data_IF_723160769691
#
_entry.id   IF_723160769691
#
_cell.length_a   1.000
_cell.length_b   1.000
_cell.length_c   1.000
_cell.angle_alpha   90.00
_cell.angle_beta   90.00
_cell.angle_gamma   90.00
#
_symmetry.space_group_name_H-M   'P 1'
#
loop_
_entity.id
_entity.type
_entity.pdbx_description
1 polymer ?
#
# COMPACT_ATOMS: atom_id res chain seq x y z
N UNK A 1 -40.77 -14.08 -50.66
CA UNK A 1 -40.06 -13.43 -52.19
C UNK A 1 -39.05 -12.57 -51.71
N UNK A 2 -37.78 -13.33 -51.78
CA UNK A 2 -36.71 -13.49 -51.31
C UNK A 2 -35.99 -12.06 -52.29
N UNK A 3 -35.30 -10.93 -52.27
CA UNK A 3 -34.74 -10.57 -52.75
C UNK A 3 -32.91 -9.75 -52.18
N UNK A 4 -32.17 -10.40 -52.49
CA UNK A 4 -30.66 -10.58 -52.12
C UNK A 4 -30.12 -9.50 -53.28
N UNK A 5 -28.72 -8.51 -52.64
CA UNK A 5 -27.32 -7.98 -53.41
C UNK A 5 -27.45 -6.62 -53.31
N UNK A 6 -26.90 -6.28 -53.84
CA UNK A 6 -25.47 -5.98 -53.08
C UNK A 6 -24.87 -4.77 -53.39
N UNK A 7 -23.73 -3.73 -52.28
CA UNK A 7 -23.18 -2.80 -52.67
C UNK A 7 -21.70 -3.16 -52.58
N UNK A 8 -21.19 -2.88 -53.98
CA UNK A 8 -19.48 -3.20 -53.78
C UNK A 8 -19.05 -2.09 -52.73
N UNK A 9 -17.80 -3.06 -52.12
CA UNK A 9 -16.81 -1.56 -51.53
C UNK A 9 -15.80 -1.88 -51.96
N UNK A 10 -15.17 -1.12 -52.60
CA UNK A 10 -13.29 -1.05 -53.16
C UNK A 10 -12.67 -0.79 -52.53
N UNK A 11 -11.60 -1.28 -52.60
CA UNK A 11 -10.74 -2.05 -51.48
C UNK A 11 -9.11 -0.74 -52.07
N UNK A 12 -9.02 0.27 -51.15
CA UNK A 12 -7.93 1.42 -51.68
C UNK A 12 -6.71 0.52 -51.02
N UNK A 13 -5.73 0.57 -52.21
CA UNK A 13 -4.27 -0.08 -52.10
C UNK A 13 -3.50 0.39 -50.91
N UNK A 14 -3.41 -0.19 -49.80
CA UNK A 14 -2.49 0.55 -49.04
C UNK A 14 -0.89 0.38 -49.55
N UNK A 15 -0.02 1.80 -49.67
CA UNK A 15 0.92 1.84 -49.66
C UNK A 15 1.87 1.25 -48.97
N UNK A 16 3.20 0.71 -49.34
CA UNK A 16 4.11 0.09 -48.44
C UNK A 16 4.96 0.48 -47.29
N UNK A 17 4.64 1.81 -47.77
CA UNK A 17 5.82 3.12 -46.94
C UNK A 17 5.10 3.28 -45.22
N UNK A 18 4.12 3.69 -45.30
CA UNK A 18 3.43 3.86 -43.71
C UNK A 18 3.94 3.32 -42.94
N UNK A 19 4.19 1.82 -42.91
CA UNK A 19 3.93 0.72 -42.25
C UNK A 19 5.46 0.47 -41.56
N UNK A 20 6.59 1.33 -41.53
CA UNK A 20 7.74 1.25 -41.88
C UNK A 20 8.03 2.57 -40.76
N UNK A 21 7.42 3.32 -41.35
CA UNK A 21 7.63 4.16 -40.78
C UNK A 21 7.38 5.24 -39.07
N UNK A 22 6.07 4.05 -38.96
CA UNK A 22 5.27 3.85 -37.50
C UNK A 22 5.89 2.73 -36.45
N UNK A 23 6.88 1.94 -37.17
CA UNK A 23 7.65 0.54 -36.66
C UNK A 23 8.86 1.10 -36.07
N UNK A 24 9.61 2.72 -37.35
CA UNK A 24 10.88 3.21 -36.37
C UNK A 24 10.62 3.96 -34.91
N UNK A 25 9.62 4.19 -35.05
CA UNK A 25 8.79 6.17 -34.02
C UNK A 25 8.85 4.75 -32.43
N UNK A 26 7.72 4.01 -33.24
CA UNK A 26 7.57 3.18 -31.44
C UNK A 26 8.72 2.13 -30.91
N UNK A 27 10.27 2.58 -31.88
CA UNK A 27 11.40 1.56 -31.20
C UNK A 27 12.27 2.66 -30.32
N UNK A 28 12.03 3.95 -30.43
CA UNK A 28 12.94 5.07 -29.49
C UNK A 28 11.64 5.40 -28.66
N UNK A 29 10.81 4.58 -27.86
CA UNK A 29 9.79 4.51 -27.26
C UNK A 29 10.04 3.60 -25.88
N UNK A 30 10.87 2.81 -25.92
CA UNK A 30 11.42 1.85 -24.72
C UNK A 30 12.94 1.88 -24.83
N UNK A 31 13.89 3.09 -25.47
CA UNK A 31 15.13 3.15 -24.21
C UNK A 31 14.29 3.17 -23.12
N UNK A 32 14.02 2.29 -21.98
CA UNK A 32 13.93 1.85 -20.85
C UNK A 32 15.53 2.84 -20.16
N UNK A 33 15.91 3.60 -19.53
CA UNK A 33 16.59 4.34 -18.27
C UNK A 33 17.44 3.33 -18.43
N UNK A 34 18.41 3.09 -18.43
CA UNK A 34 19.33 2.67 -17.12
C UNK A 34 19.34 3.54 -16.51
N UNK A 35 18.67 3.34 -15.39
CA UNK A 35 18.66 4.11 -14.03
C UNK A 35 20.35 4.01 -13.67
N UNK A 36 21.31 4.32 -13.61
CA UNK A 36 22.66 4.23 -13.15
C UNK A 36 22.53 3.98 -11.44
N UNK A 37 22.49 3.38 -10.74
CA UNK A 37 22.07 3.49 -9.47
C UNK A 37 23.00 4.35 -8.70
N UNK A 38 22.95 5.36 -8.36
CA UNK A 38 24.34 6.09 -7.73
C UNK A 38 24.55 5.55 -6.16
N UNK A 39 25.53 5.57 -6.08
CA UNK A 39 26.00 4.74 -4.47
C UNK A 39 26.18 5.55 -3.86
N UNK A 40 25.31 5.87 -2.14
CA UNK A 40 25.52 6.58 -1.44
C UNK A 40 25.72 5.97 0.09
N UNK A 41 26.66 6.28 0.98
CA UNK A 41 27.48 6.06 1.84
C UNK A 41 25.67 6.94 3.10
N UNK A 42 26.02 5.44 4.13
CA UNK A 42 25.26 6.05 5.63
C UNK A 42 25.33 7.44 5.78
N UNK A 43 26.74 8.11 6.11
CA UNK A 43 27.23 9.37 6.33
C UNK A 43 26.82 10.88 5.25
N UNK A 44 26.50 10.39 4.16
CA UNK A 44 26.13 10.93 3.23
C UNK A 44 24.38 11.56 3.41
N UNK A 45 23.77 10.31 3.30
CA UNK A 45 22.59 10.34 4.03
C UNK A 45 22.17 10.93 4.98
N UNK A 46 23.27 11.45 6.49
CA UNK A 46 22.65 12.24 7.30
C UNK A 46 23.16 13.07 7.34
N UNK A 47 23.42 13.39 6.20
CA UNK A 47 23.50 15.28 5.81
C UNK A 47 22.17 15.72 5.40
N UNK A 48 21.31 14.76 4.78
CA UNK A 48 19.89 15.57 4.68
C UNK A 48 19.05 15.46 5.67
N UNK A 49 18.86 15.70 6.27
CA UNK A 49 18.38 15.59 7.84
C UNK A 49 17.49 16.67 8.61
N UNK A 50 16.91 17.56 7.35
CA UNK A 50 16.25 18.95 7.07
C UNK A 50 14.94 18.74 6.64
N UNK A 51 14.27 19.11 6.98
CA UNK A 51 12.99 19.29 6.32
C UNK A 51 13.11 19.76 4.72
N UNK A 52 13.72 20.59 4.49
CA UNK A 52 14.15 21.67 2.56
C UNK A 52 15.00 20.45 2.43
N UNK A 53 15.60 19.21 3.27
CA UNK A 53 16.62 18.47 2.56
C UNK A 53 16.60 16.59 3.06
N UNK A 54 16.06 16.41 3.29
CA UNK A 54 15.39 14.94 3.79
C UNK A 54 15.64 13.21 2.97
N UNK A 55 16.73 13.07 3.28
CA UNK A 55 16.72 11.56 2.36
C UNK A 55 16.71 10.42 3.62
N UNK A 56 16.12 9.41 3.11
CA UNK A 56 15.82 7.94 4.03
C UNK A 56 16.31 6.66 3.23
N UNK A 57 16.49 5.59 3.99
CA UNK A 57 17.45 4.23 3.87
C UNK A 57 15.84 3.52 4.22
N UNK A 58 15.71 2.80 3.26
CA UNK A 58 14.64 1.89 3.29
C UNK A 58 15.34 0.30 2.40
N UNK A 59 15.01 -0.83 2.96
CA UNK A 59 15.67 -2.00 2.44
C UNK A 59 17.03 -1.58 1.62
N UNK A 60 17.60 -0.82 1.94
CA UNK A 60 19.19 -0.78 1.14
C UNK A 60 19.50 0.64 0.20
N UNK A 61 17.84 0.77 -0.45
CA UNK A 61 17.76 1.65 -1.15
C UNK A 61 18.04 3.28 -0.09
N UNK A 62 18.19 4.13 -1.07
CA UNK A 62 18.12 6.08 -0.73
C UNK A 62 17.19 6.37 -1.42
N UNK A 63 16.31 7.44 -0.57
CA UNK A 63 15.09 7.76 -1.06
C UNK A 63 15.05 9.05 -0.67
N UNK A 64 14.73 10.01 -1.54
CA UNK A 64 14.31 11.53 -1.35
C UNK A 64 12.91 11.32 -1.31
N UNK A 65 12.54 12.05 -0.31
CA UNK A 65 11.26 11.83 0.31
C UNK A 65 11.12 13.54 0.43
N UNK A 66 11.81 14.57 0.22
CA UNK A 66 11.81 15.81 0.85
C UNK A 66 10.46 16.54 0.47
N UNK A 67 10.36 16.71 -1.25
CA UNK A 67 8.77 16.81 -2.07
C UNK A 67 7.98 16.07 -0.94
N UNK A 68 7.78 15.10 -0.64
CA UNK A 68 6.67 14.18 -0.13
C UNK A 68 6.62 14.71 1.62
N UNK A 69 7.13 15.19 2.35
CA UNK A 69 7.29 15.43 3.59
C UNK A 69 6.02 16.35 3.81
N UNK A 70 5.51 17.45 3.16
CA UNK A 70 4.59 18.25 3.26
C UNK A 70 3.28 17.45 3.37
N UNK A 71 3.12 17.06 2.12
CA UNK A 71 2.03 15.87 2.26
C UNK A 71 2.11 14.54 3.42
N UNK A 72 2.64 14.44 3.74
CA UNK A 72 2.82 13.09 4.89
C UNK A 72 2.06 13.70 6.06
N UNK A 73 3.16 14.87 6.49
CA UNK A 73 3.03 15.09 7.62
C UNK A 73 1.82 16.08 7.84
N UNK A 74 1.38 16.38 6.60
CA UNK A 74 -0.36 16.86 7.09
C UNK A 74 -1.15 16.17 6.85
N UNK A 75 -1.07 14.92 6.34
CA UNK A 75 -2.35 13.67 6.45
C UNK A 75 -1.94 12.95 7.44
N UNK A 76 -1.06 12.66 7.66
CA UNK A 76 -0.60 11.76 9.02
C UNK A 76 0.12 12.15 10.26
N UNK A 77 1.11 11.42 10.22
CA UNK A 77 2.18 11.92 11.45
C UNK A 77 3.28 12.29 11.06
N UNK A 78 4.18 13.56 12.19
CA UNK A 78 4.99 13.82 11.44
C UNK A 78 6.36 12.82 11.26
N UNK A 79 7.07 12.87 10.12
CA UNK A 79 8.43 11.92 9.64
C UNK A 79 9.21 12.87 9.81
N UNK A 80 9.39 14.14 10.10
CA UNK A 80 10.64 14.56 9.76
C UNK A 80 11.98 14.07 10.46
N UNK A 81 11.40 13.80 11.62
CA UNK A 81 12.59 13.52 12.93
C UNK A 81 13.45 12.07 12.27
N UNK A 82 12.97 11.08 10.71
CA UNK A 82 13.55 10.30 10.45
C UNK A 82 14.18 10.54 9.11
N UNK A 83 14.41 12.00 9.00
CA UNK A 83 15.16 12.52 7.79
C UNK A 83 16.83 11.85 8.09
N UNK A 84 17.42 11.55 7.28
CA UNK A 84 18.77 11.15 7.38
C UNK A 84 19.13 10.12 7.70
N UNK A 85 18.08 9.05 8.17
CA UNK A 85 18.17 7.79 8.84
C UNK A 85 17.60 6.56 7.87
N UNK A 86 17.75 5.55 8.71
CA UNK A 86 17.08 3.65 8.22
C UNK A 86 15.96 4.28 8.81
N UNK A 87 14.76 4.10 7.84
CA UNK A 87 13.47 3.76 8.48
C UNK A 87 12.53 2.05 8.04
N UNK A 88 13.69 1.65 7.73
CA UNK A 88 13.68 0.05 7.55
C UNK A 88 12.58 -0.73 8.42
N UNK A 89 13.31 -0.24 9.67
CA UNK A 89 12.17 -1.05 11.16
C UNK A 89 10.91 -0.20 11.02
N UNK A 90 10.97 0.97 11.20
CA UNK A 90 9.88 1.91 11.59
C UNK A 90 8.28 1.69 10.51
N UNK A 91 9.20 1.34 9.36
CA UNK A 91 8.31 1.35 7.73
C UNK A 91 7.65 -0.15 7.95
N UNK A 92 8.46 -1.24 8.11
CA UNK A 92 7.94 -2.14 8.25
C UNK A 92 6.81 -2.64 9.72
N UNK A 93 6.73 -1.95 10.81
CA UNK A 93 5.71 -1.96 11.64
C UNK A 93 5.07 -1.34 11.52
N UNK A 94 5.02 -0.64 10.58
CA UNK A 94 3.60 0.77 10.70
C UNK A 94 2.40 -0.27 9.52
N UNK A 95 3.34 -1.22 8.88
CA UNK A 95 2.13 -1.92 8.04
C UNK A 95 1.70 -0.78 6.67
N UNK A 96 2.32 -0.37 6.21
CA UNK A 96 1.87 0.34 4.71
C UNK A 96 1.41 -0.09 3.66
N UNK A 97 0.73 0.39 3.12
CA UNK A 97 -0.74 -0.33 1.83
C UNK A 97 0.83 -0.60 0.60
N UNK A 98 0.42 -1.64 -0.44
CA UNK A 98 1.07 -1.54 -1.43
C UNK A 98 1.42 -0.07 -2.31
N UNK A 99 0.28 0.73 -2.17
CA UNK A 99 0.25 1.77 -2.89
C UNK A 99 1.13 2.86 -2.35
N UNK A 100 1.26 3.08 -0.89
CA UNK A 100 2.52 3.66 -0.28
C UNK A 100 3.86 3.18 -0.42
N UNK A 101 4.14 1.96 -0.73
CA UNK A 101 5.19 1.02 -1.02
C UNK A 101 5.53 1.50 -2.81
N UNK A 102 4.67 1.65 -3.36
CA UNK A 102 5.08 2.12 -5.06
C UNK A 102 5.14 3.45 -5.05
N UNK A 103 4.33 4.65 -4.33
CA UNK A 103 4.72 5.85 -4.01
C UNK A 103 6.14 5.90 -3.36
N UNK A 104 6.57 5.20 -2.59
CA UNK A 104 8.23 5.23 -1.91
C UNK A 104 9.03 4.80 -3.00
N UNK A 105 8.71 4.01 -3.88
CA UNK A 105 9.50 3.40 -5.43
C UNK A 105 10.14 4.63 -5.55
N UNK A 106 9.04 5.50 -5.80
CA UNK A 106 9.21 6.85 -7.18
C UNK A 106 10.58 7.63 -6.45
N UNK A 107 10.65 7.87 -5.48
CA UNK A 107 11.28 8.61 -4.82
C UNK A 107 12.77 8.23 -4.51
N UNK A 108 12.93 7.22 -4.98
CA UNK A 108 14.33 6.12 -5.01
C UNK A 108 15.24 6.96 -5.76
N UNK A 109 16.65 7.52 -5.37
CA UNK A 109 17.36 8.05 -5.81
C UNK A 109 19.08 7.29 -6.16
N UNK A 110 18.99 5.99 -5.62
CA UNK A 110 20.16 4.96 -5.49
C UNK A 110 20.19 3.82 -4.48
N UNK A 111 21.16 3.45 -3.99
CA UNK A 111 21.60 2.55 -3.41
C UNK A 111 22.44 2.76 -2.52
N UNK A 112 22.00 1.93 -0.95
CA UNK A 112 23.07 2.28 0.26
C UNK A 112 24.96 1.38 -0.32
N UNK A 113 26.03 1.75 -0.51
CA UNK A 113 27.14 1.30 -0.75
C UNK A 113 27.92 1.32 0.57
N UNK A 114 28.43 0.22 1.43
CA UNK A 114 29.69 0.02 2.23
C UNK A 114 30.81 0.98 1.89
N UNK A 115 30.93 0.71 0.74
CA UNK A 115 32.40 1.15 0.16
C UNK A 115 32.45 2.58 -0.13
N UNK A 116 33.34 3.73 0.41
CA UNK A 116 33.17 5.05 -0.16
C UNK A 116 33.86 5.15 -1.30
N UNK A 117 32.84 5.50 -2.59
CA UNK A 117 33.07 5.01 -3.87
C UNK A 117 33.91 6.38 -4.24
N UNK A 118 35.13 6.68 -4.54
CA UNK A 118 35.91 7.42 -5.07
C UNK A 118 35.97 7.70 -6.37
N UNK A 119 34.98 8.39 -6.60
CA UNK A 119 34.87 8.85 -8.26
C UNK A 119 35.94 9.10 -9.10
N UNK A 120 37.04 8.72 -9.72
CA UNK A 120 37.71 8.71 -10.80
C UNK A 120 37.80 10.45 -11.29
N UNK A 121 39.08 11.10 -11.11
CA UNK A 121 39.86 12.21 -11.65
C UNK A 121 41.74 12.58 -11.51
N UNK A 122 42.22 12.36 -12.06
CA UNK A 122 43.91 11.89 -11.90
C UNK A 122 44.56 13.42 -11.49
N UNK A 123 45.32 13.02 -10.38
CA UNK A 123 46.53 13.94 -9.87
C UNK A 123 46.84 15.20 -9.34
N UNK A 124 47.31 15.42 -8.16
CA UNK A 124 48.01 16.40 -8.29
C UNK A 124 48.87 16.07 -7.00
N UNK A 125 50.10 15.69 -6.61
CA UNK A 125 50.95 15.54 -5.20
C UNK A 125 50.88 16.39 -4.46
N UNK A 126 51.09 16.18 -3.03
CA UNK A 126 51.89 17.30 -1.97
C UNK A 126 51.53 16.44 -0.76
N UNK A 127 52.92 16.21 -0.29
CA UNK A 127 53.46 15.31 0.63
C UNK A 127 53.46 16.23 1.29
N UNK A 128 53.85 15.59 2.97
CA UNK A 128 54.32 16.05 4.06
C UNK A 128 54.01 14.78 5.00
N UNK A 129 55.32 14.64 5.96
CA UNK A 129 55.50 13.45 6.79
C UNK A 129 55.25 13.99 8.23
N UNK A 130 54.93 13.17 8.93
CA UNK A 130 55.79 12.96 10.08
C UNK A 130 55.40 11.05 11.26
N UNK A 131 56.84 10.59 11.36
CA UNK A 131 57.09 9.45 11.94
C UNK A 131 56.27 10.67 13.59
N UNK A 132 56.22 9.15 14.81
CA UNK A 132 57.14 8.46 15.29
C UNK A 132 56.43 7.60 16.17
N UNK A 133 57.14 6.19 16.27
CA UNK A 133 57.37 5.37 17.87
C UNK A 133 56.05 4.42 17.89
N UNK A 134 56.77 3.26 18.41
CA UNK A 134 55.82 1.98 18.78
C UNK A 134 55.38 1.84 20.29
N UNK A 135 54.89 0.84 20.46
CA UNK A 135 55.48 -0.65 20.89
C UNK A 135 54.21 -1.84 21.55
N UNK A 136 53.37 -2.53 20.65
CA UNK A 136 53.14 -3.48 20.61
C UNK A 136 52.48 -4.35 22.16
N UNK A 137 51.98 -5.10 22.57
CA UNK A 137 51.39 -6.79 23.12
C UNK A 137 50.37 -7.36 22.83
N UNK A 138 49.87 -8.51 21.83
CA UNK A 138 48.86 -9.06 21.74
C UNK A 138 49.57 -10.98 22.36
N UNK A 139 48.71 -11.22 23.11
CA UNK A 139 48.03 -12.64 22.43
C UNK A 139 46.70 -13.17 23.11
N UNK A 140 46.03 -13.85 22.02
CA UNK A 140 45.12 -14.68 21.89
C UNK A 140 43.63 -15.04 22.60
N UNK A 141 42.73 -15.31 21.52
CA UNK A 141 41.85 -16.35 21.30
C UNK A 141 40.26 -16.17 22.50
N UNK A 142 38.95 -15.68 21.67
CA UNK A 142 38.60 -17.00 21.73
C UNK A 142 37.50 -16.61 20.43
N UNK A 143 36.91 -17.72 19.80
CA UNK A 143 36.21 -18.14 19.18
C UNK A 143 35.06 -18.30 19.41
N UNK A 144 33.57 -17.64 19.37
CA UNK A 144 32.47 -18.20 18.76
C UNK A 144 31.45 -17.82 17.65
N UNK A 145 31.29 -18.05 16.83
CA UNK A 145 30.25 -18.14 15.77
C UNK A 145 29.10 -18.85 16.50
N UNK A 146 28.03 -17.73 15.66
CA UNK A 146 26.84 -19.04 15.33
C UNK A 146 26.38 -18.49 13.85
N UNK A 147 27.11 -19.38 12.85
CA UNK A 147 25.43 -20.17 11.80
C UNK A 147 24.91 -19.48 11.42
N UNK A 148 25.38 -18.82 10.09
CA UNK A 148 24.86 -18.54 9.08
C UNK A 148 24.41 -20.08 8.46
N UNK A 149 23.06 -20.03 8.55
CA UNK A 149 22.13 -21.11 7.61
C UNK A 149 22.04 -20.19 6.42
N UNK A 150 22.64 -20.57 5.24
CA UNK A 150 22.37 -20.22 4.09
C UNK A 150 21.73 -21.62 3.18
N UNK A 151 19.92 -21.17 3.17
CA UNK A 151 19.65 -21.61 2.26
C UNK A 151 19.14 -21.19 1.46
N UNK A 152 20.21 -21.03 -0.17
CA UNK A 152 19.74 -20.78 -1.06
C UNK A 152 18.14 -21.54 -1.60
N UNK A 153 17.05 -21.02 -1.58
CA UNK A 153 16.22 -21.01 -2.25
C UNK A 153 15.74 -20.06 -3.45
N UNK A 154 16.22 -20.54 -4.45
CA UNK A 154 15.34 -19.57 -5.31
C UNK A 154 14.10 -19.29 -5.58
N UNK A 155 13.99 -18.37 -4.96
CA UNK A 155 12.05 -17.98 -4.81
C UNK A 155 11.81 -17.83 -6.35
N UNK A 156 11.31 -18.13 -7.18
CA UNK A 156 10.80 -17.52 -8.84
C UNK A 156 9.21 -17.26 -8.18
N UNK A 157 9.08 -15.71 -8.49
CA UNK A 157 7.97 -15.44 -9.05
C UNK A 157 6.53 -16.66 -8.22
N UNK A 158 6.36 -15.35 -6.79
CA UNK A 158 4.42 -15.61 -6.88
C UNK A 158 4.33 -14.43 -5.53
N UNK A 159 4.52 -13.04 -5.74
CA UNK A 159 3.50 -11.87 -5.56
C UNK A 159 2.31 -12.07 -5.93
N UNK A 160 1.66 -12.91 -5.57
CA UNK A 160 0.12 -12.99 -5.83
C UNK A 160 -0.16 -11.86 -4.69
N UNK A 161 -0.39 -10.75 -5.01
CA UNK A 161 -0.88 -10.09 -3.41
C UNK A 161 -2.49 -10.89 -3.10
N UNK A 162 -2.24 -11.86 -1.81
CA UNK A 162 -3.33 -12.23 -1.60
C UNK A 162 -4.23 -10.66 -0.73
N UNK A 163 -5.63 -11.21 -1.29
CA UNK A 163 -6.37 -10.40 -0.42
C UNK A 163 -6.84 -11.07 0.96
N UNK A 164 -6.38 -10.10 1.71
CA UNK A 164 -6.35 -11.14 3.32
C UNK A 164 -7.95 -10.87 3.65
N UNK A 165 -8.95 -10.44 2.89
CA UNK A 165 -10.27 -10.21 2.84
C UNK A 165 -10.89 -11.74 2.39
N UNK A 166 -11.97 -12.37 3.55
CA UNK A 166 -12.63 -13.22 2.74
C UNK A 166 -14.34 -12.61 2.56
N UNK A 167 -14.48 -12.42 1.05
CA UNK A 167 -15.87 -11.71 0.87
C UNK A 167 -16.76 -12.77 0.94
N UNK A 168 -16.53 -13.84 0.92
CA UNK A 168 -17.62 -15.17 0.32
C UNK A 168 -18.28 -15.38 2.15
N UNK A 169 -17.45 -15.25 2.62
CA UNK A 169 -17.62 -15.96 4.61
C UNK A 169 -18.97 -14.97 4.74
N UNK A 170 -18.87 -13.14 4.94
CA UNK A 170 -19.85 -12.98 5.90
C UNK A 170 -21.34 -12.30 4.68
N UNK A 171 -20.56 -12.48 3.47
CA UNK A 171 -22.08 -12.49 2.75
C UNK A 171 -22.99 -14.06 3.31
N UNK A 172 -22.52 -15.32 2.78
CA UNK A 172 -23.29 -15.78 3.22
C UNK A 172 -23.95 -16.25 4.69
N UNK A 173 -23.01 -15.77 5.59
CA UNK A 173 -23.75 -15.86 6.68
C UNK A 173 -24.66 -14.71 7.11
N UNK A 174 -24.32 -13.54 6.29
CA UNK A 174 -25.80 -12.64 6.41
C UNK A 174 -26.85 -12.92 5.96
N UNK A 175 -26.75 -13.47 4.42
CA UNK A 175 -28.07 -14.26 3.81
C UNK A 175 -29.05 -15.03 4.73
N UNK A 176 -28.10 -16.26 5.22
CA UNK A 176 -28.36 -16.71 5.90
C UNK A 176 -28.72 -16.75 7.31
N UNK A 177 -28.59 -15.60 8.39
CA UNK A 177 -28.87 -15.12 9.26
C UNK A 177 -30.38 -14.55 8.84
N UNK A 178 -30.65 -13.66 8.00
CA UNK A 178 -31.43 -12.59 7.56
C UNK A 178 -33.01 -13.91 7.70
N UNK A 179 -32.46 -14.54 6.35
CA UNK A 179 -33.22 -15.84 6.14
C UNK A 179 -33.64 -16.32 6.96
N UNK A 180 -32.98 -16.93 7.58
CA UNK A 180 -33.15 -18.26 8.34
C UNK A 180 -33.89 -17.33 10.02
N UNK A 181 -34.02 -16.81 9.86
CA UNK A 181 -34.70 -15.67 11.25
C UNK A 181 -35.92 -15.38 10.76
N UNK A 182 -36.29 -14.91 9.32
CA UNK A 182 -37.29 -15.00 8.46
C UNK A 182 -38.18 -16.25 8.95
N UNK A 183 -37.48 -17.27 8.30
CA UNK A 183 -38.26 -18.42 8.41
C UNK A 183 -38.83 -18.80 10.14
N UNK A 184 -37.87 -19.25 10.81
CA UNK A 184 -38.43 -18.80 12.21
C UNK A 184 -39.83 -18.18 12.62
N UNK A 185 -39.50 -16.63 12.71
CA UNK A 185 -40.62 -15.59 13.39
C UNK A 185 -41.20 -15.50 11.91
N UNK A 186 -41.70 -16.39 11.30
CA UNK A 186 -42.65 -16.03 10.00
C UNK A 186 -44.22 -16.04 10.47
N UNK A 187 -44.57 -16.54 11.54
CA UNK A 187 -45.21 -16.52 12.44
C UNK A 187 -46.06 -15.00 13.11
N UNK A 188 -44.73 -14.13 13.55
CA UNK A 188 -45.01 -13.09 14.13
C UNK A 188 -43.86 -12.07 13.46
N UNK A 189 -44.47 -11.67 12.43
CA UNK A 189 -44.11 -10.91 11.22
C UNK A 189 -43.68 -9.14 12.14
N UNK A 190 -44.80 -8.78 12.86
CA UNK A 190 -44.56 -7.58 13.69
C UNK A 190 -43.16 -7.42 14.16
N UNK A 191 -43.15 -8.41 15.22
CA UNK A 191 -42.08 -8.89 16.24
C UNK A 191 -40.63 -9.08 15.05
N UNK A 192 -40.51 -9.47 14.22
CA UNK A 192 -39.51 -9.39 13.20
C UNK A 192 -39.16 -8.71 12.94
N UNK A 193 -40.40 -7.41 12.14
CA UNK A 193 -40.14 -6.09 12.00
C UNK A 193 -39.17 -5.29 13.16
N UNK A 194 -39.71 -5.27 14.08
CA UNK A 194 -39.40 -4.62 15.34
C UNK A 194 -38.13 -4.92 15.60
N UNK A 195 -37.29 -6.13 15.64
CA UNK A 195 -36.24 -6.64 16.12
C UNK A 195 -35.37 -6.23 15.23
N UNK A 196 -35.63 -6.57 13.63
CA UNK A 196 -34.76 -6.03 12.89
C UNK A 196 -34.77 -4.41 12.23
N UNK A 197 -35.24 -4.07 12.81
CA UNK A 197 -35.52 -2.10 12.67
C UNK A 197 -34.36 -1.95 13.56
N UNK A 198 -34.78 -2.38 15.31
CA UNK A 198 -33.83 -1.78 15.88
C UNK A 198 -32.43 -2.40 15.66
N UNK A 199 -32.37 -3.80 15.57
CA UNK A 199 -30.81 -3.68 15.49
C UNK A 199 -30.22 -3.52 14.03
N UNK A 200 -30.65 -2.89 12.87
CA UNK A 200 -29.99 -2.45 12.42
C UNK A 200 -29.27 -0.89 12.73
N UNK A 201 -30.18 -0.30 13.21
CA UNK A 201 -30.25 1.25 13.74
C UNK A 201 -29.38 1.37 14.43
N UNK A 202 -28.79 0.04 15.37
CA UNK A 202 -27.97 0.25 16.53
C UNK A 202 -26.96 -0.30 15.92
N UNK A 203 -26.69 -1.44 15.12
CA UNK A 203 -25.51 -1.92 14.30
C UNK A 203 -24.45 -0.82 13.32
N UNK A 204 -25.62 0.06 13.06
CA UNK A 204 -24.66 1.41 12.22
C UNK A 204 -24.81 2.05 13.09
N UNK A 205 -25.35 2.88 13.82
CA UNK A 205 -25.60 3.87 15.04
C UNK A 205 -23.69 3.60 15.75
N UNK A 206 -23.97 2.77 16.48
CA UNK A 206 -22.82 2.38 17.96
C UNK A 206 -21.61 2.51 17.06
N UNK A 207 -21.47 1.48 15.73
CA UNK A 207 -20.03 1.10 15.01
C UNK A 207 -19.43 2.85 14.68
N UNK A 208 -20.33 3.91 13.87
CA UNK A 208 -20.48 4.85 13.23
C UNK A 208 -19.91 6.21 14.17
N UNK A 209 -20.97 6.06 15.22
CA UNK A 209 -20.58 7.05 16.41
C UNK A 209 -19.45 6.82 17.25
N UNK A 210 -19.64 5.88 17.59
CA UNK A 210 -18.28 5.55 18.68
C UNK A 210 -17.08 4.99 17.80
N UNK A 211 -16.91 4.78 16.80
CA UNK A 211 -15.44 5.11 15.98
C UNK A 211 -15.26 6.05 15.46
N UNK A 212 -15.95 7.38 15.06
CA UNK A 212 -15.69 8.87 14.63
C UNK A 212 -14.91 9.44 16.06
N UNK A 213 -15.51 8.94 17.34
CA UNK A 213 -15.35 9.41 19.24
C UNK A 213 -14.10 9.40 18.66
N UNK A 214 -13.65 7.58 18.86
CA UNK A 214 -12.73 6.92 18.63
C UNK A 214 -11.76 7.52 18.08
N UNK A 215 -11.78 7.44 17.08
CA UNK A 215 -10.61 8.49 15.80
C UNK A 215 -10.03 9.76 16.91
N UNK A 216 -11.62 10.79 16.93
CA UNK A 216 -10.73 12.06 17.15
C UNK A 216 -10.22 12.52 18.80
N UNK A 217 -10.62 11.22 19.87
CA UNK A 217 -9.69 10.77 21.16
C UNK A 217 -8.84 10.34 20.49
N UNK A 218 -7.93 9.07 19.49
CA UNK A 218 -6.54 9.34 19.31
C UNK A 218 -5.71 10.82 18.61
N UNK A 219 -6.35 11.23 18.71
CA UNK A 219 -5.41 12.54 18.07
C UNK A 219 -5.31 13.26 19.82
N UNK A 220 -6.12 12.81 20.77
CA UNK A 220 -5.85 13.66 22.10
C UNK A 220 -4.98 13.01 22.58
N UNK A 221 -5.01 11.40 22.60
CA UNK A 221 -4.30 10.90 23.54
C UNK A 221 -3.49 9.67 22.54
N UNK A 222 -2.16 9.72 22.40
CA UNK A 222 -1.16 8.82 21.88
C UNK A 222 -0.92 7.36 22.14
N UNK A 223 -1.31 7.22 23.25
CA UNK A 223 -1.28 6.05 24.27
C UNK A 223 -2.15 5.28 23.85
N UNK A 224 -3.70 5.57 22.66
CA UNK A 224 -4.51 4.34 22.28
C UNK A 224 -4.07 4.45 20.84
N UNK A 225 -3.02 4.80 20.27
CA UNK A 225 -2.37 4.37 18.92
C UNK A 225 -1.40 3.29 19.10
N UNK A 226 -1.24 2.18 20.26
CA UNK A 226 -0.88 1.04 20.56
C UNK A 226 -1.75 0.10 20.22
N UNK A 227 -2.91 0.09 20.29
CA UNK A 227 -3.56 -0.76 19.93
C UNK A 227 -3.88 -0.88 18.31
N UNK A 228 -3.18 -1.78 17.97
CA UNK A 228 -3.50 -2.72 16.57
C UNK A 228 -4.97 -2.80 16.05
N UNK A 229 -5.59 -2.02 16.01
CA UNK A 229 -6.92 -1.90 15.40
C UNK A 229 -6.60 -1.74 13.44
N UNK A 230 -6.87 -3.17 13.28
CA UNK A 230 -6.98 -3.45 12.32
C UNK A 230 -8.23 -2.75 11.28
N UNK A 231 -8.30 -1.50 11.42
CA UNK A 231 -9.61 -0.63 11.13
C UNK A 231 -10.02 -1.12 9.61
N UNK A 232 -9.47 -1.35 8.31
CA UNK A 232 -9.62 -1.63 7.23
C UNK A 232 -10.03 -3.23 6.91
N UNK A 233 -9.73 -3.92 8.19
CA UNK A 233 -10.05 -5.09 7.89
C UNK A 233 -11.87 -5.21 8.54
N UNK A 234 -11.87 -4.99 9.96
CA UNK A 234 -13.22 -4.39 10.61
C UNK A 234 -13.99 -3.92 9.65
N UNK A 235 -14.10 -2.80 9.13
CA UNK A 235 -14.68 -2.14 8.16
C UNK A 235 -15.09 -2.80 7.16
N UNK A 236 -14.43 -3.34 6.00
CA UNK A 236 -14.61 -4.03 5.54
C UNK A 236 -15.25 -5.49 5.37
N UNK A 237 -15.23 -6.09 6.47
CA UNK A 237 -16.04 -7.10 6.64
C UNK A 237 -17.29 -7.15 7.31
N UNK A 238 -17.39 -6.29 8.14
CA UNK A 238 -18.28 -5.96 9.02
C UNK A 238 -19.32 -4.81 8.16
N UNK A 239 -18.84 -4.20 6.87
CA UNK A 239 -19.90 -3.64 6.17
C UNK A 239 -20.57 -4.67 5.06
N UNK A 240 -19.91 -5.42 4.69
CA UNK A 240 -20.32 -6.40 3.69
C UNK A 240 -21.58 -7.10 4.03
N UNK A 241 -20.97 -7.55 5.80
CA UNK A 241 -22.10 -8.43 6.43
C UNK A 241 -23.41 -7.42 6.50
N UNK A 242 -22.79 -6.38 6.93
CA UNK A 242 -24.30 -4.97 7.44
C UNK A 242 -25.24 -4.82 6.15
N UNK A 243 -24.59 -4.53 5.13
CA UNK A 243 -25.16 -4.11 3.83
C UNK A 243 -25.86 -5.71 3.23
N UNK A 244 -25.71 -7.10 3.45
CA UNK A 244 -26.07 -7.62 3.21
C UNK A 244 -27.64 -7.90 3.76
N UNK A 245 -27.44 -7.47 5.08
CA UNK A 245 -28.53 -7.63 6.16
C UNK A 245 -29.65 -6.38 5.64
N UNK A 246 -28.96 -5.20 5.97
CA UNK A 246 -30.03 -3.86 5.65
C UNK A 246 -30.66 -4.30 3.95
N UNK A 247 -29.89 -4.75 3.14
CA UNK A 247 -30.49 -5.45 1.69
C UNK A 247 -31.26 -5.85 1.46
N UNK A 248 -31.44 -7.18 2.25
CA UNK A 248 -32.31 -7.78 2.50
C UNK A 248 -33.27 -7.93 2.83
N UNK A 249 -33.20 -6.49 4.12
CA UNK A 249 -34.59 -6.10 4.82
C UNK A 249 -34.84 -4.97 4.10
N UNK A 250 -34.36 -4.13 3.45
CA UNK A 250 -34.96 -2.97 2.12
C UNK A 250 -36.20 -4.08 1.32
N UNK A 251 -35.08 -4.74 0.62
CA UNK A 251 -36.03 -5.85 -0.70
C UNK A 251 -37.21 -6.31 0.14
N UNK A 252 -37.33 -6.53 1.43
CA UNK A 252 -38.76 -7.20 1.47
C UNK A 252 -39.71 -5.52 2.32
N UNK A 253 -39.42 -4.78 2.42
CA UNK A 253 -40.06 -3.57 2.89
C UNK A 253 -40.20 -3.09 1.84
N UNK A 254 -39.43 -2.89 0.35
CA UNK A 254 -39.67 -2.11 -0.70
C UNK A 254 -41.27 -2.25 -1.26
N UNK A 255 -41.83 -3.62 -1.19
CA UNK A 255 -43.34 -3.45 -1.60
C UNK A 255 -43.85 -2.73 -1.21
N UNK A 256 -43.83 -2.18 -0.04
CA UNK A 256 -45.13 -1.30 1.40
C UNK A 256 -44.10 0.17 1.11
N UNK A 257 -43.33 0.16 1.02
CA UNK A 257 -43.02 1.98 0.41
C UNK A 257 -43.09 2.18 -1.31
N UNK A 258 -43.41 1.37 -1.90
CA UNK A 258 -43.49 1.32 -3.25
C UNK A 258 -45.30 1.47 -3.61
N UNK A 259 -46.10 1.32 -2.35
CA UNK A 259 -47.08 0.69 -2.10
C UNK A 259 -47.70 2.92 -1.67
N UNK A 260 -47.06 2.76 -0.56
CA UNK A 260 -47.09 4.36 -0.07
C UNK A 260 -46.73 5.83 -1.12
N UNK A 261 -46.19 5.09 -1.58
CA UNK A 261 -45.52 6.39 -3.23
C UNK A 261 -46.88 6.67 -3.93
N UNK A 262 -47.51 5.13 -4.75
CA UNK A 262 -49.02 5.51 -4.93
C UNK A 262 -50.18 5.96 -4.94
N UNK A 263 -50.54 5.84 -3.37
CA UNK A 263 -51.40 6.33 -2.60
C UNK A 263 -51.82 8.22 -2.90
N UNK A 264 -50.72 8.45 -3.51
CA UNK A 264 -50.81 10.20 -3.95
C UNK A 264 -50.87 10.04 -4.91
#
# INVERSE_FOLDING_TARGET
>A
MYIRFLYPYTMKKHNKSTAIFTLVLTSLFFAHQIIASSGYTKAEVAKHNTSSSCWTIYNGGVYDITTYLALHNNNYYNITPWCGTDITSNYNATGHSAKASNLLATFKIGVLTTTPTTTSTPSSTSTTKTDDDAVIVTPVVETTTPTVTDTNTTAVLDVTSHNPYNLLLPLILGIILYWGSLLIFSKKLKQFNAFWNTLLILTFLIPSFGFGIFMMLQYQFPSLMKIDFRFLYWHVELSVFMGVLAMSHFIRRLKIYLMQLKTR
#
